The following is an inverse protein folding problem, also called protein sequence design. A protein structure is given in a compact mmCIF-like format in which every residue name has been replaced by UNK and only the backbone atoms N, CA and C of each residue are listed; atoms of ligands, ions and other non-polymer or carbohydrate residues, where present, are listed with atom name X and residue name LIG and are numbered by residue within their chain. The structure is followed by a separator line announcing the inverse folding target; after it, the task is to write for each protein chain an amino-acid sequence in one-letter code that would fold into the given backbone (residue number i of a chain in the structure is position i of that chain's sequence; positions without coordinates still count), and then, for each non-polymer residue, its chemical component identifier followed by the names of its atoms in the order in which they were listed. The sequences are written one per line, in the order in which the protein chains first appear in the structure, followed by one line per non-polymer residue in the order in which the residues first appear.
data_IF_716107460909
#
_entry.id   IF_716107460909
#
_cell.length_a   1.000
_cell.length_b   1.000
_cell.length_c   1.000
_cell.angle_alpha   90.00
_cell.angle_beta   90.00
_cell.angle_gamma   90.00
#
_symmetry.space_group_name_H-M   'P 1'
#
loop_
_entity.id
_entity.type
_entity.pdbx_description
1 polymer ?
#
# COMPACT_ATOMS: atom_id res chain seq x y z
N UNK A 1 -0.78 -1.51 -14.85
CA UNK A 1 -1.35 -0.39 -16.26
C UNK A 1 0.08 0.90 -15.96
N UNK A 2 0.63 0.33 -17.23
CA UNK A 2 2.04 2.14 -17.35
C UNK A 2 1.51 3.09 -17.86
N UNK A 3 0.35 3.25 -17.92
CA UNK A 3 -0.26 4.97 -18.18
C UNK A 3 -1.13 4.83 -16.82
N UNK A 4 -1.17 4.25 -15.79
CA UNK A 4 -1.59 4.96 -14.84
C UNK A 4 -0.49 5.44 -13.70
N UNK A 5 0.72 4.14 -14.11
CA UNK A 5 2.01 4.33 -13.99
C UNK A 5 2.54 6.08 -13.67
N UNK A 6 2.67 6.22 -15.43
CA UNK A 6 2.46 7.41 -16.52
C UNK A 6 1.74 8.62 -15.36
N UNK A 7 0.19 8.11 -15.37
CA UNK A 7 -0.19 9.85 -15.04
C UNK A 7 0.13 9.76 -13.23
N UNK A 8 0.43 8.63 -12.45
CA UNK A 8 0.90 9.18 -11.00
C UNK A 8 2.31 10.03 -11.41
N UNK A 9 3.34 9.37 -12.19
CA UNK A 9 4.14 10.14 -11.96
C UNK A 9 4.45 11.60 -12.36
N UNK A 10 3.49 11.70 -13.88
CA UNK A 10 3.20 13.09 -14.10
C UNK A 10 2.22 13.98 -13.54
N UNK A 11 1.41 13.05 -12.64
CA UNK A 11 0.77 13.94 -12.11
C UNK A 11 1.77 14.64 -10.83
N UNK A 12 2.56 14.01 -9.94
CA UNK A 12 3.40 14.29 -8.96
C UNK A 12 4.07 15.68 -9.76
N UNK A 13 4.46 15.31 -10.78
CA UNK A 13 5.61 16.35 -11.00
C UNK A 13 4.84 17.82 -11.24
N UNK A 14 3.73 17.58 -11.90
CA UNK A 14 2.77 19.28 -12.11
C UNK A 14 1.80 19.82 -10.90
N UNK A 15 1.93 18.82 -9.88
CA UNK A 15 1.21 19.10 -8.56
C UNK A 15 1.91 18.44 -7.16
N UNK A 16 2.46 18.47 -6.81
CA UNK A 16 3.57 17.79 -5.14
C UNK A 16 2.53 17.53 -4.65
N UNK A 17 1.93 18.50 -3.72
CA UNK A 17 0.66 18.54 -2.94
C UNK A 17 -0.09 17.34 -3.44
N UNK A 18 -0.28 16.51 -4.21
CA UNK A 18 -0.94 15.64 -5.01
C UNK A 18 -0.27 14.07 -4.35
N UNK A 19 0.82 14.33 -3.70
CA UNK A 19 1.43 13.44 -2.92
C UNK A 19 0.89 12.87 -1.48
N UNK A 20 0.28 14.00 -0.78
CA UNK A 20 -0.48 13.96 0.63
C UNK A 20 -1.78 13.26 0.10
N UNK A 21 -2.54 13.01 -0.80
CA UNK A 21 -3.09 12.63 -0.98
C UNK A 21 -3.21 10.62 -1.56
N UNK A 22 -1.69 10.17 -1.70
CA UNK A 22 -1.83 9.02 -2.24
C UNK A 22 -0.27 8.07 -1.03
N UNK A 23 0.35 9.21 -0.59
CA UNK A 23 1.72 9.15 0.15
C UNK A 23 0.87 7.56 1.48
N UNK A 24 0.24 7.95 1.66
CA UNK A 24 -0.32 6.20 2.75
C UNK A 24 -0.38 4.61 2.26
N UNK A 25 0.09 4.81 0.65
CA UNK A 25 -0.65 3.45 0.68
C UNK A 25 -0.21 3.35 -1.05
N UNK A 26 0.64 3.99 -1.67
CA UNK A 26 1.50 3.65 -2.59
C UNK A 26 3.26 3.92 -2.10
N UNK A 27 3.88 3.06 -3.00
CA UNK A 27 5.41 2.62 -2.64
C UNK A 27 5.69 2.33 -4.02
N UNK A 28 7.41 2.67 -4.31
CA UNK A 28 8.24 2.50 -5.47
C UNK A 28 8.17 0.80 -6.09
N UNK A 29 7.59 -0.12 -4.85
CA UNK A 29 7.59 -1.35 -5.37
C UNK A 29 6.52 -1.88 -5.60
N UNK A 30 5.50 -0.67 -6.05
CA UNK A 30 4.17 -0.85 -6.79
C UNK A 30 4.07 -0.88 -7.84
N UNK A 31 5.29 -0.32 -8.39
CA UNK A 31 5.19 0.30 -10.27
C UNK A 31 6.28 -0.96 -10.70
N UNK A 32 5.82 -1.04 -11.87
CA UNK A 32 6.58 -2.35 -12.33
C UNK A 32 7.45 -2.28 -13.13
N UNK A 33 7.57 -1.09 -13.96
CA UNK A 33 8.69 -0.25 -14.89
C UNK A 33 9.48 -0.18 -13.69
N UNK A 34 10.75 -0.18 -14.06
CA UNK A 34 12.48 -0.14 -13.45
C UNK A 34 12.74 1.54 -13.34
N UNK A 35 12.18 2.21 -14.54
CA UNK A 35 12.68 3.49 -14.59
C UNK A 35 11.54 4.11 -14.23
N UNK A 36 10.39 3.45 -13.55
CA UNK A 36 9.22 4.36 -12.94
C UNK A 36 9.53 4.05 -11.48
N UNK A 37 10.13 3.64 -10.92
CA UNK A 37 10.30 3.36 -9.37
C UNK A 37 11.60 4.35 -9.34
N UNK A 38 12.55 4.37 -10.77
CA UNK A 38 14.00 5.38 -9.78
C UNK A 38 13.19 6.35 -9.89
N UNK A 39 12.50 7.06 -10.96
CA UNK A 39 11.58 8.49 -11.20
C UNK A 39 10.70 8.86 -10.13
N UNK A 40 10.13 7.59 -9.14
CA UNK A 40 8.83 7.51 -7.76
C UNK A 40 10.23 7.83 -6.87
N UNK A 41 10.84 7.04 -6.39
CA UNK A 41 11.75 7.39 -5.16
C UNK A 41 12.62 8.92 -5.39
N UNK A 42 12.51 9.22 -6.77
CA UNK A 42 13.49 10.48 -6.23
C UNK A 42 12.34 11.94 -6.07
N UNK A 43 11.04 11.51 -7.28
CA UNK A 43 10.13 12.18 -6.28
C UNK A 43 9.88 12.77 -4.96
N UNK A 44 9.20 11.39 -4.48
CA UNK A 44 9.22 11.35 -3.17
C UNK A 44 10.35 11.67 -2.16
N UNK A 45 11.27 11.42 -2.69
CA UNK A 45 12.94 11.93 -1.86
C UNK A 45 12.83 13.71 -1.69
N UNK A 46 12.64 14.14 -2.97
CA UNK A 46 12.64 15.52 -3.08
C UNK A 46 11.60 16.31 -2.17
N UNK A 47 10.56 15.50 -2.18
CA UNK A 47 8.75 16.02 -1.71
C UNK A 47 8.97 16.50 -0.06
N UNK A 48 9.29 14.71 0.82
CA UNK A 48 9.94 14.74 2.08
C UNK A 48 10.75 15.39 2.29
N UNK A 49 12.00 16.15 1.49
CA UNK A 49 12.88 17.12 1.92
C UNK A 49 12.56 18.60 1.35
N UNK A 50 11.41 18.85 1.11
CA UNK A 50 10.63 20.29 1.16
C UNK A 50 11.33 20.82 0.16
N UNK A 51 11.88 19.91 -0.74
CA UNK A 51 11.92 20.94 -2.33
C UNK A 51 10.86 20.63 -3.63
N UNK A 52 10.99 21.16 -4.32
CA UNK A 52 10.12 21.42 -5.33
C UNK A 52 10.64 19.89 -6.13
N UNK A 53 9.33 19.20 -7.12
CA UNK A 53 9.73 18.11 -7.93
C UNK A 53 9.24 18.45 -8.63
N UNK A 54 9.66 18.99 -10.03
CA UNK A 54 9.51 19.00 -11.56
C UNK A 54 10.32 18.73 -11.83
N UNK A 55 10.10 18.78 -13.35
CA UNK A 55 11.03 18.04 -14.23
C UNK A 55 12.56 17.91 -14.25
N UNK A 56 12.59 20.08 -14.04
CA UNK A 56 13.87 20.13 -13.65
C UNK A 56 14.53 19.43 -12.80
N UNK A 57 14.36 19.64 -11.59
CA UNK A 57 14.96 19.71 -10.55
C UNK A 57 14.84 17.81 -9.90
N UNK A 58 13.60 17.04 -10.63
CA UNK A 58 14.15 15.37 -10.90
C UNK A 58 15.22 15.13 -11.58
N UNK A 59 15.15 15.99 -12.49
CA UNK A 59 16.42 15.29 -13.49
C UNK A 59 17.81 15.29 -13.13
N UNK A 60 17.72 16.97 -12.47
CA UNK A 60 19.36 17.24 -11.47
C UNK A 60 19.68 16.13 -10.69
N UNK A 61 18.32 15.95 -9.71
CA UNK A 61 18.75 15.03 -8.96
C UNK A 61 18.91 13.62 -9.08
N UNK A 62 18.46 13.30 -10.20
CA UNK A 62 19.19 11.80 -11.20
C UNK A 62 20.22 11.94 -11.63
N UNK A 63 20.40 12.80 -12.62
CA UNK A 63 22.01 13.17 -13.09
C UNK A 63 22.68 13.21 -11.48
N UNK A 64 22.59 13.70 -10.41
CA UNK A 64 23.56 13.54 -9.29
C UNK A 64 23.64 12.02 -8.85
N UNK A 65 23.27 11.31 -8.80
CA UNK A 65 22.93 9.69 -8.47
C UNK A 65 23.46 8.66 -9.61
N UNK A 66 23.95 8.90 -11.00
CA UNK A 66 24.23 8.65 -11.80
C UNK A 66 22.98 7.77 -12.87
N UNK A 67 21.35 8.55 -12.39
CA UNK A 67 20.38 7.41 -12.97
C UNK A 67 19.49 8.43 -13.94
N UNK A 68 19.79 9.28 -14.64
CA UNK A 68 19.21 9.90 -15.62
C UNK A 68 19.04 9.15 -16.73
N UNK A 69 19.81 8.67 -17.23
CA UNK A 69 19.62 7.40 -18.55
C UNK A 69 19.07 6.44 -18.37
N UNK A 70 19.36 5.80 -17.11
CA UNK A 70 17.97 4.71 -16.94
C UNK A 70 16.35 5.12 -16.46
N UNK A 71 16.80 6.62 -16.24
CA UNK A 71 14.77 7.15 -16.02
C UNK A 71 14.57 7.66 -17.07
N UNK A 72 15.31 7.17 -18.55
CA UNK A 72 14.49 8.22 -20.05
C UNK A 72 14.83 9.31 -20.40
N UNK A 73 16.05 10.18 -19.07
CA UNK A 73 16.36 11.49 -19.63
C UNK A 73 15.12 12.55 -19.13
N UNK A 74 16.05 13.49 -19.66
CA UNK A 74 14.80 14.68 -19.64
C UNK A 74 13.93 14.48 -20.31
N UNK A 75 13.78 13.87 -22.00
CA UNK A 75 12.68 13.91 -22.63
C UNK A 75 11.57 13.38 -22.35
N UNK A 76 11.92 12.22 -21.50
CA UNK A 76 11.00 10.95 -20.79
C UNK A 76 10.32 11.91 -19.33
N UNK A 77 10.82 12.63 -18.71
CA UNK A 77 10.64 13.23 -18.20
C UNK A 77 9.25 14.31 -17.86
N UNK A 78 9.82 15.00 -19.30
CA UNK A 78 8.58 15.88 -19.96
C UNK A 78 7.95 15.17 -20.31
N UNK A 79 8.05 14.33 -21.45
CA UNK A 79 6.61 13.46 -21.85
C UNK A 79 6.00 13.08 -20.49
N UNK A 80 6.16 12.69 -19.55
CA UNK A 80 5.21 12.44 -18.43
C UNK A 80 4.54 13.77 -18.26
N UNK A 81 4.99 14.50 -17.44
CA UNK A 81 4.31 16.22 -17.19
C UNK A 81 3.28 16.24 -18.19
N UNK A 82 4.19 16.40 -19.62
CA UNK A 82 2.96 16.72 -20.96
C UNK A 82 1.71 15.47 -21.07
N UNK A 83 1.77 14.55 -20.83
CA UNK A 83 0.72 13.58 -21.07
C UNK A 83 -0.38 13.98 -20.03
N UNK A 84 0.10 14.23 -18.91
CA UNK A 84 -1.40 14.57 -17.95
C UNK A 84 -1.56 15.28 -17.39
N UNK A 85 -3.00 15.59 -18.35
CA UNK A 85 -3.70 16.79 -17.97
C UNK A 85 -4.23 17.61 -16.47
N UNK A 86 -4.03 16.54 -15.45
CA UNK A 86 -3.90 17.09 -13.90
C UNK A 86 -3.75 15.52 -13.28
N UNK A 87 -3.56 16.40 -12.11
CA UNK A 87 -3.12 15.69 -11.01
C UNK A 87 -4.65 15.38 -10.22
N UNK A 88 -6.05 15.80 -10.53
CA UNK A 88 -6.88 15.52 -10.12
C UNK A 88 -7.70 13.64 -9.76
N UNK A 89 -6.92 13.59 -10.75
CA UNK A 89 -7.47 12.14 -10.62
C UNK A 89 -6.21 11.07 -10.01
N UNK A 90 -5.03 11.47 -9.45
CA UNK A 90 -4.06 11.02 -9.05
C UNK A 90 -4.34 9.52 -8.06
N UNK A 91 -5.18 9.27 -7.07
CA UNK A 91 -5.65 8.86 -5.64
C UNK A 91 -6.52 7.40 -7.24
N UNK A 92 -6.81 7.72 -7.84
CA UNK A 92 -7.58 6.34 -8.64
C UNK A 92 -6.48 5.63 -9.52
N UNK A 93 -5.55 6.88 -10.32
CA UNK A 93 -4.37 5.87 -10.89
C UNK A 93 -3.61 5.29 -10.08
N UNK A 94 -3.17 5.71 -8.74
CA UNK A 94 -2.09 5.08 -7.57
C UNK A 94 -2.94 3.89 -7.07
N UNK A 95 -3.83 3.98 -7.09
CA UNK A 95 -4.86 2.68 -6.76
C UNK A 95 -4.95 1.69 -7.75
N UNK A 96 -5.13 2.20 -9.40
CA UNK A 96 -4.74 1.26 -10.31
C UNK A 96 -3.27 0.60 -9.76
N UNK A 97 -1.87 1.08 -9.81
CA UNK A 97 -0.81 1.16 -9.70
C UNK A 97 -0.55 0.20 -8.72
N UNK A 98 -1.15 0.14 -7.60
CA UNK A 98 -0.90 -0.82 -6.21
C UNK A 98 -1.96 -2.01 -6.27
N UNK A 99 -2.90 -2.30 -6.90
CA UNK A 99 -3.49 -3.38 -7.37
C UNK A 99 -3.03 -4.44 -8.08
N UNK A 100 -2.62 -3.68 -9.18
CA UNK A 100 -1.00 -4.18 -9.96
C UNK A 100 -0.12 -4.84 -9.42
N UNK A 101 0.47 -3.77 -8.18
CA UNK A 101 1.84 -4.43 -7.68
C UNK A 101 1.29 -5.66 -6.85
N UNK A 102 -0.02 -5.61 -5.77
CA UNK A 102 -0.47 -6.79 -5.01
C UNK A 102 -0.66 -7.73 -5.99
N UNK A 103 -1.14 -7.83 -7.08
CA UNK A 103 -1.44 -9.04 -8.21
C UNK A 103 -0.09 -9.39 -8.35
N UNK A 104 0.88 -8.56 -8.59
CA UNK A 104 2.41 -9.69 -8.78
C UNK A 104 3.46 -9.98 -7.87
N UNK A 105 2.87 -9.76 -6.42
CA UNK A 105 3.05 -10.15 -5.11
C UNK A 105 2.51 -11.32 -5.24
N UNK A 106 1.62 -11.68 -5.16
CA UNK A 106 0.63 -12.53 -5.12
C UNK A 106 0.99 -14.06 -5.97
N UNK A 107 1.49 -13.84 -7.26
CA UNK A 107 1.75 -14.41 -8.41
C UNK A 107 2.94 -14.96 -7.87
N UNK A 108 4.05 -14.06 -7.85
CA UNK A 108 5.74 -14.02 -7.10
C UNK A 108 5.52 -15.34 -5.64
N UNK A 109 4.64 -14.52 -4.66
CA UNK A 109 4.37 -16.02 -3.43
C UNK A 109 4.24 -17.61 -4.04
N UNK A 110 3.09 -17.11 -5.29
CA UNK A 110 2.16 -18.48 -5.40
C UNK A 110 3.39 -19.24 -6.00
N UNK A 111 4.07 -18.93 -7.05
CA UNK A 111 5.73 -19.70 -7.72
C UNK A 111 6.64 -20.05 -6.54
N UNK A 112 6.70 -19.26 -5.42
CA UNK A 112 7.20 -19.73 -4.41
C UNK A 112 6.88 -21.01 -3.87
N UNK A 113 5.79 -20.83 -3.51
CA UNK A 113 4.73 -21.83 -2.54
C UNK A 113 5.02 -23.47 -3.80
N UNK A 114 4.79 -22.89 -4.19
CA UNK A 114 4.59 -24.22 -5.40
C UNK A 114 6.04 -24.91 -5.62
N UNK A 115 6.75 -23.61 -6.19
CA UNK A 115 8.48 -24.30 -6.35
C UNK A 115 8.64 -24.88 -4.56
N UNK A 116 8.58 -24.93 -3.54
CA UNK A 116 9.08 -25.59 -2.28
C UNK A 116 7.90 -26.40 -2.47
N UNK A 117 6.77 -26.51 -2.72
CA UNK A 117 6.01 -28.04 -2.53
C UNK A 117 6.75 -29.16 -3.75
N UNK A 118 7.17 -28.40 -4.80
CA UNK A 118 7.73 -29.75 -5.28
C UNK A 118 9.20 -29.70 -5.14
N UNK A 119 10.40 -29.21 -4.40
CA UNK A 119 11.24 -29.75 -3.85
C UNK A 119 11.20 -29.26 -2.21
N UNK A 120 10.90 -29.99 -1.65
CA UNK A 120 10.46 -29.81 0.06
C UNK A 120 11.72 -29.35 0.59
N UNK A 121 13.22 -29.95 0.00
CA UNK A 121 14.49 -29.90 0.64
C UNK A 121 14.46 -30.15 2.15
N UNK A 122 13.88 -31.47 2.67
CA UNK A 122 13.51 -31.90 3.86
C UNK A 122 13.01 -31.08 5.21
N UNK A 123 12.04 -30.03 5.00
CA UNK A 123 11.22 -29.69 5.21
C UNK A 123 10.09 -30.18 5.36
N UNK A 124 9.50 -30.35 6.46
CA UNK A 124 8.34 -30.96 7.10
C UNK A 124 6.77 -30.24 6.36
N UNK A 125 5.72 -30.97 5.82
CA UNK A 125 4.56 -30.51 5.48
C UNK A 125 4.05 -29.46 6.37
N UNK A 126 3.96 -29.61 7.84
CA UNK A 126 3.34 -28.65 8.52
C UNK A 126 4.07 -27.11 8.39
N UNK A 127 5.64 -27.08 8.19
CA UNK A 127 6.50 -25.95 8.32
C UNK A 127 6.66 -25.32 6.84
N UNK A 128 6.13 -25.95 6.10
CA UNK A 128 5.38 -25.28 4.63
C UNK A 128 4.51 -24.80 4.85
N UNK A 129 3.30 -25.67 5.34
CA UNK A 129 1.90 -24.46 5.22
C UNK A 129 1.92 -23.83 6.28
N UNK A 130 2.70 -23.18 7.23
CA UNK A 130 3.05 -22.34 7.98
C UNK A 130 3.68 -21.61 7.43
N UNK A 131 4.83 -21.14 6.48
CA UNK A 131 5.57 -20.49 5.77
C UNK A 131 4.47 -19.87 4.94
N UNK A 132 3.57 -20.82 3.86
CA UNK A 132 2.91 -20.03 2.86
C UNK A 132 1.51 -19.14 3.65
N UNK A 133 1.08 -19.29 4.31
CA UNK A 133 0.25 -18.96 5.35
C UNK A 133 0.57 -17.33 5.77
N UNK A 134 1.81 -17.36 6.18
CA UNK A 134 2.98 -16.25 6.68
C UNK A 134 3.19 -15.42 5.50
N UNK A 135 3.31 -15.83 4.42
CA UNK A 135 3.94 -15.03 3.26
C UNK A 135 2.66 -14.25 2.52
N UNK A 136 1.19 -14.95 2.34
CA UNK A 136 -0.22 -14.33 1.98
C UNK A 136 -0.49 -13.84 3.02
N UNK A 137 -0.40 -13.70 4.29
CA UNK A 137 -0.82 -12.77 5.21
C UNK A 137 -0.09 -11.19 5.21
N UNK A 138 1.18 -11.77 4.77
CA UNK A 138 2.36 -10.52 4.40
C UNK A 138 1.56 -9.40 3.25
N UNK A 139 0.97 -10.30 2.24
CA UNK A 139 0.35 -9.45 1.11
C UNK A 139 -0.83 -8.57 1.52
N UNK A 140 -1.98 -9.75 2.61
CA UNK A 140 -2.99 -8.97 2.71
C UNK A 140 -2.86 -7.82 3.83
N UNK A 141 -1.76 -7.79 4.64
CA UNK A 141 -1.63 -6.55 5.44
C UNK A 141 -1.19 -5.68 4.50
N UNK A 142 -0.04 -5.71 3.75
CA UNK A 142 0.45 -4.60 3.16
C UNK A 142 -0.80 -4.23 2.17
N UNK A 143 -1.61 -4.99 1.32
CA UNK A 143 -2.13 -4.84 1.07
C UNK A 143 -3.69 -4.01 1.73
N UNK A 144 -3.88 -4.23 3.16
CA UNK A 144 -4.65 -2.76 3.77
C UNK A 144 -4.20 -2.19 4.20
N UNK A 145 -2.96 -1.30 4.39
CA UNK A 145 -2.18 -0.25 4.60
C UNK A 145 -3.06 1.02 4.17
N UNK A 146 -3.53 0.96 2.91
CA UNK A 146 -4.10 1.91 2.21
C UNK A 146 -5.96 2.09 2.66
N UNK A 147 -6.08 0.36 3.04
CA UNK A 147 -7.56 1.02 3.19
C UNK A 147 -8.00 1.39 5.16
N UNK A 148 -6.88 1.27 5.50
CA UNK A 148 -7.28 1.75 7.15
C UNK A 148 -6.39 3.49 7.08
N UNK A 149 -6.78 4.06 6.02
CA UNK A 149 -6.50 5.48 5.90
C UNK A 149 -7.49 6.06 6.73
N UNK A 150 -6.87 7.65 7.14
CA UNK A 150 -8.23 8.02 8.62
C UNK A 150 -9.83 7.75 7.53
N UNK A 151 -9.95 7.06 8.68
CA UNK A 151 -11.84 6.63 8.97
C UNK A 151 -12.48 7.62 9.27
N UNK A 152 -13.54 8.51 8.60
CA UNK A 152 -14.26 9.65 9.25
C UNK A 152 -14.69 8.65 10.56
N UNK A 153 -14.86 10.19 11.80
CA UNK A 153 -14.79 9.67 13.33
C UNK A 153 -16.20 9.11 13.18
N UNK A 154 -17.24 9.89 12.50
CA UNK A 154 -18.85 9.53 12.58
C UNK A 154 -19.53 7.76 12.60
N UNK A 155 -19.07 7.22 11.70
CA UNK A 155 -19.22 5.97 11.53
C UNK A 155 -18.44 5.18 12.57
N UNK A 156 -17.22 5.03 12.97
CA UNK A 156 -16.62 5.03 13.91
C UNK A 156 -17.53 5.04 15.49
N UNK A 157 -17.89 6.41 15.92
CA UNK A 157 -19.07 7.03 16.89
C UNK A 157 -20.12 6.00 16.90
N UNK A 158 -20.57 5.96 16.07
CA UNK A 158 -21.98 5.54 15.45
C UNK A 158 -21.87 3.96 16.35
N UNK A 159 -21.09 3.24 15.45
CA UNK A 159 -20.42 1.64 16.21
C UNK A 159 -20.05 1.54 17.33
N UNK A 160 -19.64 2.50 18.10
CA UNK A 160 -19.12 2.35 19.51
C UNK A 160 -20.18 2.64 20.01
N UNK A 161 -21.26 4.05 19.78
CA UNK A 161 -22.05 4.31 20.56
C UNK A 161 -23.60 2.90 20.51
N UNK A 162 -23.66 1.77 19.04
CA UNK A 162 -24.73 0.92 19.37
C UNK A 162 -24.18 -0.34 19.76
N UNK A 163 -22.63 0.18 20.59
CA UNK A 163 -22.17 -1.28 21.21
C UNK A 163 -22.11 -0.69 22.92
N UNK A 164 -22.08 0.67 23.02
CA UNK A 164 -22.91 0.44 24.24
C UNK A 164 -24.39 0.27 24.62
N UNK A 165 -24.83 1.02 23.88
CA UNK A 165 -27.12 0.90 23.32
C UNK A 165 -26.64 -0.93 23.87
N UNK A 166 -25.87 -1.44 22.97
CA UNK A 166 -26.14 -2.90 23.03
C UNK A 166 -25.89 -3.75 24.58
N UNK A 167 -24.74 -3.30 24.99
CA UNK A 167 -24.59 -3.59 26.52
C UNK A 167 -25.14 -2.93 27.37
N UNK A 168 -26.07 -1.73 27.47
CA UNK A 168 -26.48 -1.23 28.30
C UNK A 168 -28.13 -1.83 28.32
N UNK A 169 -28.35 -2.59 27.23
CA UNK A 169 -29.99 -3.16 26.71
C UNK A 169 -29.81 -4.45 27.09
N UNK A 170 -28.59 -5.27 27.69
CA UNK A 170 -28.79 -6.18 27.94
C UNK A 170 -29.18 -6.80 29.14
N UNK A 171 -30.05 -7.81 29.38
CA UNK A 171 -31.24 -7.86 30.46
C UNK A 171 -29.42 -8.42 31.22
N UNK A 172 -29.45 -8.00 32.64
CA UNK A 172 -28.63 -8.80 33.27
C UNK A 172 -28.46 -9.90 34.23
N UNK A 173 -28.29 -10.69 33.33
CA UNK A 173 -28.31 -12.37 33.69
C UNK A 173 -27.05 -13.16 33.29
N UNK A 174 -25.91 -12.05 32.91
CA UNK A 174 -24.63 -12.56 32.81
C UNK A 174 -23.81 -11.28 32.77
N UNK A 175 -22.59 -11.05 33.72
CA UNK A 175 -21.30 -9.70 33.42
C UNK A 175 -20.69 -10.11 32.82
N UNK A 176 -20.92 -10.89 31.85
CA UNK A 176 -19.73 -11.59 30.86
C UNK A 176 -19.84 -10.91 29.80
N UNK A 177 -18.55 -9.80 28.86
CA UNK A 177 -18.69 -9.03 27.44
C UNK A 177 -18.06 -10.20 26.60
N UNK A 178 -17.94 -11.42 27.12
CA UNK A 178 -17.20 -12.42 25.95
C UNK A 178 -17.82 -13.53 25.80
N UNK A 179 -17.44 -14.15 25.13
CA UNK A 179 -17.72 -16.21 25.16
C UNK A 179 -17.47 -15.89 26.52
N UNK A 180 -18.53 -17.28 27.67
CA UNK A 180 -18.32 -17.32 28.53
C UNK A 180 -17.42 -18.72 29.10
N UNK A 181 -16.31 -18.75 29.66
CA UNK A 181 -15.61 -19.66 29.61
C UNK A 181 -16.20 -21.39 30.00
N UNK A 182 -17.75 -20.93 30.92
CA UNK A 182 -18.34 -21.92 31.63
C UNK A 182 -17.35 -22.21 32.90
N UNK A 183 -16.37 -21.58 33.47
CA UNK A 183 -15.89 -21.34 35.34
C UNK A 183 -16.60 -20.11 35.41
N UNK A 184 -17.77 -20.34 36.24
CA UNK A 184 -18.32 -19.37 37.22
C UNK A 184 -17.64 -18.52 38.00
N UNK A 185 -16.11 -18.73 38.35
CA UNK A 185 -15.26 -17.81 39.32
C UNK A 185 -14.37 -17.17 38.35
N UNK A 186 -14.06 -17.51 36.99
CA UNK A 186 -13.15 -16.79 36.23
C UNK A 186 -14.30 -16.11 35.24
N UNK A 187 -15.33 -16.46 34.63
CA UNK A 187 -16.10 -15.68 33.97
C UNK A 187 -16.81 -14.27 35.28
N UNK A 188 -16.40 -13.80 36.56
CA UNK A 188 -17.06 -13.36 37.27
C UNK A 188 -15.83 -11.96 37.41
N UNK A 189 -14.50 -12.75 37.32
CA UNK A 189 -13.22 -11.49 37.37
C UNK A 189 -12.98 -10.63 36.28
#
# INVERSE_FOLDING_TARGET
SIEAEQSVLGGLLLDNAAWDRIADFISEADFYRYDHRIIFQCIVKLINSSRPADVITVFDALTAINKADDAGGITYLNALASNTPSAANIRRYAEIVRDRGVLRKLITVSDEIAGQAFNPQGKEVKQMLDEAESKIFAIAEEGARGAQGFQAIQPLLTHVVERIDGLYNRDHTSDITGVPTGFVDLDKM
#
